data_IF_142178271268
#
_entry.id   IF_142178271268
#
_cell.length_a   1.000
_cell.length_b   1.000
_cell.length_c   1.000
_cell.angle_alpha   90.00
_cell.angle_beta   90.00
_cell.angle_gamma   90.00
#
_symmetry.space_group_name_H-M   'P 1'
#
loop_
_entity.id
_entity.type
_entity.pdbx_description
1 polymer ?
#
# COMPACT_ATOMS: atom_id res chain seq x y z
N UNK A 1 35.61 42.54 44.10
CA UNK A 1 36.80 42.47 44.68
C UNK A 1 38.10 41.57 43.72
N UNK A 2 38.89 42.34 43.17
CA UNK A 2 39.97 42.07 43.02
C UNK A 2 40.37 40.27 42.30
N UNK A 3 40.73 40.61 40.74
CA UNK A 3 42.38 40.76 40.13
C UNK A 3 43.19 40.11 40.24
N UNK A 4 43.38 39.69 38.92
CA UNK A 4 44.50 40.00 38.35
C UNK A 4 45.19 38.69 37.33
N UNK A 5 44.97 38.65 36.13
CA UNK A 5 46.22 39.34 35.58
C UNK A 5 47.55 38.41 35.27
N UNK A 6 48.18 37.85 34.62
CA UNK A 6 49.28 37.70 33.77
C UNK A 6 49.67 36.61 33.00
N UNK A 7 49.97 36.30 31.93
CA UNK A 7 51.17 36.97 30.83
C UNK A 7 51.76 35.30 30.35
N UNK A 8 51.87 35.93 28.79
CA UNK A 8 52.70 35.60 28.32
C UNK A 8 54.05 34.61 28.24
N UNK A 9 54.52 33.80 27.35
CA UNK A 9 55.20 33.90 26.28
C UNK A 9 55.42 32.59 24.97
N UNK A 10 55.68 33.02 24.44
CA UNK A 10 56.34 32.82 22.71
C UNK A 10 57.45 31.62 22.97
N UNK A 11 57.12 30.70 21.92
CA UNK A 11 58.41 29.99 21.21
C UNK A 11 57.85 29.81 19.82
N UNK A 12 58.57 30.56 18.60
CA UNK A 12 58.65 30.30 17.18
C UNK A 12 59.19 28.75 16.94
N UNK A 13 58.52 28.19 16.54
CA UNK A 13 59.12 26.93 15.25
C UNK A 13 58.25 27.20 14.06
N UNK A 14 59.52 27.46 12.66
CA UNK A 14 58.65 27.76 11.33
C UNK A 14 58.11 26.86 10.66
N UNK A 15 57.61 26.60 9.91
CA UNK A 15 57.05 25.36 9.06
C UNK A 15 56.83 26.55 7.62
N UNK A 16 57.56 25.90 6.68
CA UNK A 16 57.32 26.42 5.39
C UNK A 16 55.78 26.08 4.72
N UNK A 17 54.79 27.22 4.92
CA UNK A 17 53.73 27.04 3.52
C UNK A 17 54.40 27.37 2.34
N UNK A 18 54.19 26.53 1.69
CA UNK A 18 54.00 26.41 0.40
C UNK A 18 52.69 26.69 0.09
N UNK A 19 52.43 28.27 -0.54
CA UNK A 19 51.83 28.55 -1.45
C UNK A 19 51.06 28.04 -2.67
N UNK A 20 50.05 26.73 -2.73
CA UNK A 20 49.51 26.65 -3.99
C UNK A 20 48.95 27.41 -4.17
N UNK A 21 49.06 28.20 -5.47
CA UNK A 21 47.83 29.33 -5.71
C UNK A 21 46.54 28.48 -6.68
N UNK A 22 45.93 28.34 -5.93
CA UNK A 22 44.92 27.71 -6.85
C UNK A 22 44.51 29.23 -7.76
N UNK A 23 44.18 29.21 -9.05
CA UNK A 23 43.44 29.98 -9.72
C UNK A 23 42.31 29.47 -9.99
N UNK A 24 41.43 29.99 -9.01
CA UNK A 24 40.31 29.83 -9.55
C UNK A 24 39.38 30.63 -10.90
N UNK A 25 39.42 29.88 -11.41
CA UNK A 25 38.95 29.65 -12.93
C UNK A 25 37.51 30.69 -12.58
N UNK A 26 37.10 31.64 -12.94
CA UNK A 26 35.67 32.53 -12.52
C UNK A 26 34.92 31.64 -13.98
N UNK A 27 34.19 30.95 -13.89
CA UNK A 27 33.36 30.70 -14.97
C UNK A 27 32.64 32.19 -15.58
N UNK A 28 33.45 31.77 -17.31
CA UNK A 28 33.14 33.41 -17.95
C UNK A 28 30.82 32.64 -18.27
N UNK A 29 30.10 33.31 -17.38
CA UNK A 29 28.91 33.09 -17.81
C UNK A 29 28.69 33.42 -18.95
N UNK A 30 28.41 32.51 -19.97
CA UNK A 30 28.06 33.19 -21.46
C UNK A 30 27.09 33.92 -21.19
N UNK A 31 26.66 35.12 -21.87
CA UNK A 31 25.77 36.29 -22.35
C UNK A 31 25.25 35.94 -23.67
N UNK A 32 23.37 36.50 -23.42
CA UNK A 32 23.28 36.44 -24.52
C UNK A 32 23.58 37.93 -25.56
N UNK A 33 23.08 37.71 -26.94
CA UNK A 33 23.12 39.10 -27.04
C UNK A 33 22.89 40.78 -26.74
N UNK A 34 22.21 41.06 -25.51
CA UNK A 34 21.99 41.73 -24.95
C UNK A 34 22.79 41.94 -23.53
N UNK A 35 23.60 40.78 -22.88
CA UNK A 35 25.08 41.21 -22.16
C UNK A 35 23.75 40.35 -20.76
N UNK A 36 22.71 39.83 -20.85
CA UNK A 36 22.22 38.96 -20.12
C UNK A 36 22.64 37.90 -20.07
N UNK A 37 23.08 37.31 -18.24
CA UNK A 37 23.81 36.22 -17.84
C UNK A 37 23.05 34.96 -18.85
N UNK A 38 23.02 34.11 -19.42
CA UNK A 38 22.21 32.85 -19.75
C UNK A 38 22.39 32.18 -18.55
N UNK A 39 21.52 32.34 -17.84
CA UNK A 39 21.05 31.10 -16.58
C UNK A 39 20.97 29.80 -17.53
N UNK A 40 21.81 28.77 -17.42
CA UNK A 40 21.61 27.28 -18.36
C UNK A 40 21.16 27.00 -16.88
N UNK A 41 19.66 26.48 -17.22
CA UNK A 41 18.60 26.22 -16.27
C UNK A 41 19.66 24.30 -16.32
N UNK A 42 19.60 24.55 -14.93
CA UNK A 42 20.70 23.42 -14.24
C UNK A 42 19.09 22.39 -15.03
N UNK A 43 19.74 20.92 -15.49
CA UNK A 43 19.14 20.21 -16.48
C UNK A 43 17.83 19.99 -14.91
N UNK A 44 16.54 19.78 -14.98
CA UNK A 44 16.11 19.11 -13.96
C UNK A 44 16.00 17.23 -14.16
N UNK A 45 16.94 17.07 -12.80
CA UNK A 45 16.87 15.67 -13.06
C UNK A 45 15.90 14.90 -14.13
N UNK A 46 16.08 13.71 -15.14
CA UNK A 46 15.54 13.13 -15.69
C UNK A 46 14.86 11.83 -14.53
N UNK A 47 13.64 12.42 -13.78
CA UNK A 47 12.77 11.49 -12.68
C UNK A 47 12.56 9.94 -13.50
N UNK A 48 12.37 10.27 -14.81
CA UNK A 48 12.58 8.57 -15.31
C UNK A 48 14.00 8.12 -15.05
N UNK A 49 14.82 8.56 -15.36
CA UNK A 49 16.35 7.52 -15.83
C UNK A 49 16.74 7.80 -13.75
N UNK A 50 16.03 8.67 -12.92
CA UNK A 50 16.57 8.75 -11.37
C UNK A 50 16.01 7.65 -10.94
N UNK A 51 14.97 7.23 -11.06
CA UNK A 51 13.99 5.97 -10.43
C UNK A 51 14.39 4.53 -10.80
N UNK A 52 14.16 5.02 -12.49
CA UNK A 52 14.43 3.50 -12.95
C UNK A 52 15.90 1.97 -13.04
N UNK A 53 16.88 3.31 -12.77
CA UNK A 53 18.10 2.80 -12.03
C UNK A 53 18.32 2.84 -10.40
N UNK A 54 17.56 2.59 -10.01
CA UNK A 54 17.40 2.60 -8.33
C UNK A 54 16.99 0.85 -8.50
N UNK A 55 18.18 0.28 -7.53
CA UNK A 55 17.64 -1.44 -7.52
C UNK A 55 16.75 -1.22 -6.54
N UNK A 56 15.94 -2.43 -6.72
CA UNK A 56 14.57 -3.41 -5.48
C UNK A 56 15.39 -3.45 -4.49
N UNK A 57 14.88 -3.07 -3.04
CA UNK A 57 15.39 -3.19 -1.98
C UNK A 57 15.42 -4.92 -1.38
N UNK A 58 14.77 -6.04 -2.07
CA UNK A 58 14.52 -7.35 -2.28
C UNK A 58 16.05 -7.81 -2.91
N UNK A 59 16.73 -7.16 -3.62
CA UNK A 59 17.58 -7.38 -4.32
C UNK A 59 19.07 -7.41 -3.27
N UNK A 60 18.82 -7.12 -2.34
CA UNK A 60 19.82 -7.33 -1.18
C UNK A 60 19.31 -8.89 -0.28
N UNK A 61 18.30 -9.61 -0.83
CA UNK A 61 18.20 -10.79 -0.15
C UNK A 61 19.28 -11.87 -0.72
N UNK A 62 19.54 -12.52 0.18
CA UNK A 62 20.63 -13.53 -0.19
C UNK A 62 19.73 -14.53 -1.30
N UNK A 63 20.19 -14.47 -2.06
CA UNK A 63 19.58 -16.01 -3.36
C UNK A 63 18.12 -15.63 -3.72
N UNK A 64 17.32 -14.52 -3.37
CA UNK A 64 16.74 -14.03 -4.12
C UNK A 64 16.97 -13.71 -5.08
N UNK A 65 15.61 -13.70 -6.43
CA UNK A 65 15.20 -13.61 -7.79
C UNK A 65 15.54 -11.70 -8.20
N UNK A 66 16.71 -11.62 -8.77
CA UNK A 66 16.44 -9.90 -8.72
C UNK A 66 15.76 -9.46 -9.49
N UNK A 67 14.73 -8.39 -8.83
CA UNK A 67 13.76 -7.69 -9.51
C UNK A 67 13.62 -6.56 -10.99
N UNK A 68 12.59 -6.59 -11.58
CA UNK A 68 12.79 -5.82 -12.49
C UNK A 68 12.93 -4.19 -12.40
N UNK A 69 13.98 -3.35 -12.70
CA UNK A 69 13.68 -2.04 -12.82
C UNK A 69 12.15 -1.58 -13.80
N UNK A 70 11.92 -0.58 -12.76
CA UNK A 70 10.81 0.62 -13.19
C UNK A 70 10.93 1.73 -12.48
N UNK A 71 9.98 2.01 -13.72
CA UNK A 71 10.06 4.24 -13.38
C UNK A 71 9.37 4.32 -12.31
N UNK A 72 8.47 3.54 -11.26
CA UNK A 72 7.83 3.82 -10.04
C UNK A 72 8.90 4.22 -9.16
N UNK A 73 8.79 5.46 -8.34
CA UNK A 73 9.82 5.62 -7.68
C UNK A 73 9.58 4.56 -6.14
N UNK A 74 8.94 3.80 -5.61
CA UNK A 74 8.09 3.02 -4.97
C UNK A 74 7.30 2.52 -5.29
N UNK A 75 7.57 1.01 -5.46
CA UNK A 75 6.52 -0.50 -5.19
C UNK A 75 6.92 -1.62 -4.82
N UNK A 76 5.70 -2.28 -4.55
CA UNK A 76 5.83 -3.28 -3.45
C UNK A 76 5.33 -4.65 -4.59
N UNK A 77 5.52 -5.80 -4.59
CA UNK A 77 4.44 -6.95 -5.13
C UNK A 77 4.39 -8.26 -4.22
N UNK A 78 3.25 -8.17 -3.40
CA UNK A 78 2.74 -9.05 -2.22
C UNK A 78 2.15 -10.63 -3.10
N UNK A 79 2.33 -11.84 -2.58
CA UNK A 79 1.21 -12.53 -2.52
C UNK A 79 0.43 -12.72 -1.55
N UNK A 80 -0.80 -12.34 -1.99
CA UNK A 80 -2.09 -11.68 -1.11
C UNK A 80 -2.44 -13.23 -0.14
N UNK A 81 -1.77 -14.32 -0.59
CA UNK A 81 -2.46 -15.53 0.14
C UNK A 81 -1.49 -15.55 1.27
N UNK A 82 -0.27 -15.48 1.10
CA UNK A 82 1.01 -15.70 2.19
C UNK A 82 1.32 -14.45 2.37
N UNK A 83 0.96 -13.09 2.05
CA UNK A 83 1.80 -12.19 2.74
C UNK A 83 3.32 -12.10 2.58
N UNK A 84 3.93 -12.79 1.76
CA UNK A 84 5.29 -12.37 1.32
C UNK A 84 5.08 -11.25 0.58
N UNK A 85 6.63 -10.72 0.63
CA UNK A 85 6.99 -9.62 -0.19
C UNK A 85 7.90 -10.26 -1.33
N UNK A 86 7.15 -10.35 -2.69
CA UNK A 86 8.24 -10.77 -3.74
C UNK A 86 8.57 -9.99 -4.47
N UNK A 87 8.74 -8.62 -4.42
CA UNK A 87 9.60 -7.47 -4.67
C UNK A 87 8.88 -6.11 -3.78
N UNK A 88 9.89 -5.38 -3.44
CA UNK A 88 10.42 -4.08 -2.71
C UNK A 88 11.25 -3.11 -3.53
N UNK A 89 10.63 -2.00 -3.52
CA UNK A 89 11.73 -0.54 -3.81
C UNK A 89 11.67 0.79 -3.31
N UNK A 90 11.87 0.78 -2.46
CA UNK A 90 11.76 2.02 -1.57
C UNK A 90 10.04 1.93 -0.87
N UNK A 91 9.63 0.89 -0.72
CA UNK A 91 8.11 0.79 -0.19
C UNK A 91 7.42 1.26 0.89
N UNK A 92 8.70 1.37 1.59
CA UNK A 92 7.84 2.11 3.28
C UNK A 92 8.43 4.08 3.32
N UNK A 93 8.90 4.60 1.80
CA UNK A 93 8.66 5.85 1.48
C UNK A 93 6.87 6.40 1.56
N UNK A 94 6.94 7.71 2.34
CA UNK A 94 6.23 8.12 2.18
C UNK A 94 5.36 9.24 1.11
N UNK A 95 4.39 8.70 0.36
CA UNK A 95 4.68 9.41 -0.84
C UNK A 95 2.76 9.55 -0.88
N UNK A 96 2.19 10.65 -1.38
CA UNK A 96 0.63 11.22 -1.62
C UNK A 96 0.11 9.76 -2.42
N UNK A 97 -0.59 9.15 -1.89
CA UNK A 97 -1.76 7.75 -2.96
C UNK A 97 -2.63 8.75 -3.77
N UNK A 98 -2.88 9.70 -3.94
CA UNK A 98 -4.17 10.26 -4.80
C UNK A 98 -5.28 9.11 -4.77
N UNK A 99 -6.32 8.99 -5.84
CA UNK A 99 -7.09 8.20 -6.00
C UNK A 99 -7.26 6.85 -5.56
N UNK A 100 -6.02 5.84 -5.14
CA UNK A 100 -6.13 4.98 -4.69
C UNK A 100 -6.24 4.82 -3.23
N UNK A 101 -6.14 6.04 -2.59
CA UNK A 101 -6.93 6.30 -0.99
C UNK A 101 -8.15 5.61 -0.98
N UNK A 102 -9.11 5.63 -2.19
CA UNK A 102 -10.72 4.95 -2.37
C UNK A 102 -10.87 3.57 -1.94
N UNK A 103 -9.87 2.84 -2.49
CA UNK A 103 -9.44 1.56 -1.44
C UNK A 103 -10.05 1.17 -0.30
N UNK A 104 -9.52 2.00 0.97
CA UNK A 104 -9.87 2.32 2.44
C UNK A 104 -11.21 2.57 2.17
N UNK A 105 -11.77 3.58 1.23
CA UNK A 105 -13.04 4.43 1.47
C UNK A 105 -14.31 3.07 0.96
N UNK A 106 -13.92 2.71 -0.30
CA UNK A 106 -14.31 1.58 -0.77
C UNK A 106 -14.77 0.15 0.38
N UNK A 107 -13.56 -0.30 0.71
CA UNK A 107 -13.30 -1.15 1.77
C UNK A 107 -14.40 -0.96 3.24
N UNK A 108 -14.00 0.21 3.70
CA UNK A 108 -14.95 0.68 4.75
C UNK A 108 -16.58 0.82 4.56
N UNK A 109 -16.72 1.67 3.38
CA UNK A 109 -18.35 1.59 2.97
C UNK A 109 -19.09 0.04 2.32
N UNK A 110 -17.80 -1.08 2.33
CA UNK A 110 -18.50 -2.34 2.20
C UNK A 110 -18.61 -2.88 3.31
N UNK A 111 -17.91 -2.70 4.89
CA UNK A 111 -18.23 -3.07 5.85
C UNK A 111 -18.98 -2.83 6.62
N UNK A 112 -19.42 -1.36 6.14
CA UNK A 112 -20.29 -0.47 7.23
C UNK A 112 -21.60 -0.73 6.73
N UNK A 113 -22.23 -0.47 5.32
CA UNK A 113 -23.56 -0.30 4.69
C UNK A 113 -23.66 -1.29 4.16
N UNK A 114 -25.33 -1.31 3.62
CA UNK A 114 -25.81 -2.50 2.97
C UNK A 114 -25.92 -1.95 1.55
N UNK A 115 -25.15 -2.38 0.65
CA UNK A 115 -25.36 -2.19 -0.76
C UNK A 115 -26.59 -1.70 -1.62
N UNK A 116 -27.69 -2.72 -0.99
CA UNK A 116 -29.38 -2.55 -1.57
C UNK A 116 -29.78 -1.44 -0.51
N UNK A 117 -29.14 -0.57 0.10
CA UNK A 117 -29.65 0.65 0.99
C UNK A 117 -29.84 1.64 -0.02
N UNK A 118 -31.27 2.28 0.28
CA UNK A 118 -31.29 4.20 -1.10
C UNK A 118 -30.73 4.95 0.09
N UNK A 119 -30.08 5.94 -0.50
CA UNK A 119 -29.70 7.69 -0.16
C UNK A 119 -30.46 8.36 -1.19
N UNK A 120 -30.20 9.74 -0.32
CA UNK A 120 -30.57 10.82 -1.41
C UNK A 120 -28.92 11.59 -1.14
N UNK A 121 -28.40 12.48 -2.20
CA UNK A 121 -27.35 12.69 -1.96
C UNK A 121 -27.19 14.20 -1.06
N UNK A 122 -26.49 14.17 -0.31
CA UNK A 122 -26.81 15.56 0.20
C UNK A 122 -26.09 16.86 -0.51
N UNK A 123 -26.65 18.27 -0.26
CA UNK A 123 -25.64 19.02 -0.64
C UNK A 123 -24.30 19.60 -0.48
N UNK A 124 -23.61 19.03 0.70
CA UNK A 124 -22.31 18.99 0.84
C UNK A 124 -21.42 18.08 0.26
N UNK A 125 -22.11 16.52 0.15
CA UNK A 125 -21.62 15.40 -0.98
C UNK A 125 -21.64 16.36 -2.41
N UNK A 126 -22.79 16.56 -2.75
CA UNK A 126 -22.95 17.11 -4.36
C UNK A 126 -22.13 18.23 -4.76
N UNK A 127 -21.99 18.86 -3.62
CA UNK A 127 -20.93 20.38 -3.70
C UNK A 127 -19.30 20.40 -3.69
N UNK A 128 -19.03 18.83 -3.27
CA UNK A 128 -17.74 19.08 -2.66
C UNK A 128 -16.52 19.01 -3.93
N UNK A 129 -17.35 18.87 -5.31
CA UNK A 129 -16.76 18.98 -6.75
C UNK A 129 -16.80 20.34 -6.47
N UNK A 130 -15.38 20.99 -6.70
CA UNK A 130 -15.02 22.14 -6.51
C UNK A 130 -14.10 22.39 -8.10
N UNK A 131 -13.71 21.29 -8.70
CA UNK A 131 -12.61 21.59 -9.34
C UNK A 131 -13.19 21.34 -10.88
N UNK A 132 -13.16 21.68 -11.95
CA UNK A 132 -13.45 21.16 -13.63
C UNK A 132 -12.97 19.81 -13.91
N UNK A 133 -11.63 19.52 -13.35
CA UNK A 133 -10.92 17.57 -13.35
C UNK A 133 -11.32 17.16 -12.79
N UNK A 134 -12.04 17.40 -11.64
CA UNK A 134 -12.26 16.58 -10.18
C UNK A 134 -13.09 15.19 -11.03
N UNK A 135 -12.75 14.13 -10.90
CA UNK A 135 -13.23 12.80 -10.78
C UNK A 135 -14.64 12.65 -10.51
N UNK A 136 -15.94 12.72 -11.10
CA UNK A 136 -17.11 12.67 -10.84
C UNK A 136 -18.17 12.17 -11.77
N UNK A 137 -19.36 11.61 -11.06
CA UNK A 137 -20.17 11.18 -12.07
C UNK A 137 -21.26 12.13 -12.25
N UNK A 138 -21.03 13.71 -11.54
CA UNK A 138 -22.26 14.58 -11.53
C UNK A 138 -23.41 14.26 -11.14
N UNK A 139 -23.13 13.92 -9.37
CA UNK A 139 -24.19 13.25 -8.75
C UNK A 139 -24.91 14.76 -8.19
N UNK A 140 -26.19 15.01 -8.01
CA UNK A 140 -26.84 16.04 -7.93
C UNK A 140 -27.74 16.41 -6.71
N UNK A 141 -27.43 17.64 -5.99
CA UNK A 141 -27.84 17.30 -4.64
C UNK A 141 -29.51 16.94 -4.54
N UNK A 142 -30.14 15.62 -3.55
CA UNK A 142 -31.46 15.14 -3.88
C UNK A 142 -31.31 14.35 -4.76
N UNK A 143 -30.21 13.70 -5.36
CA UNK A 143 -30.35 12.52 -6.48
C UNK A 143 -30.45 11.18 -5.70
N UNK A 144 -31.34 10.37 -6.43
CA UNK A 144 -31.29 9.23 -5.41
C UNK A 144 -30.51 8.32 -5.89
N UNK A 145 -29.82 7.45 -4.87
CA UNK A 145 -28.76 6.36 -5.39
C UNK A 145 -28.74 5.26 -4.61
N UNK A 146 -28.48 3.75 -5.12
CA UNK A 146 -28.24 2.57 -4.09
C UNK A 146 -26.51 3.15 -3.44
N UNK A 147 -26.27 2.28 -2.46
CA UNK A 147 -24.90 2.48 -1.88
C UNK A 147 -24.37 1.79 -3.07
N UNK A 148 -24.82 0.24 -3.50
CA UNK A 148 -23.98 -0.40 -4.89
C UNK A 148 -23.68 0.38 -5.78
N UNK A 149 -24.39 1.38 -5.91
CA UNK A 149 -24.28 2.59 -7.13
C UNK A 149 -23.52 3.51 -6.86
N UNK A 150 -23.31 3.89 -5.79
CA UNK A 150 -22.26 4.68 -5.16
C UNK A 150 -20.76 3.93 -5.10
N UNK A 151 -20.68 2.94 -4.55
CA UNK A 151 -19.70 2.03 -4.77
C UNK A 151 -18.64 1.97 -6.01
N UNK A 152 -19.86 1.37 -7.06
CA UNK A 152 -19.46 1.43 -8.49
C UNK A 152 -18.88 2.60 -8.95
N UNK A 153 -19.47 3.62 -8.25
CA UNK A 153 -18.93 4.80 -9.23
C UNK A 153 -17.73 5.52 -8.90
N UNK A 154 -17.95 5.39 -7.48
CA UNK A 154 -15.86 5.46 -6.89
C UNK A 154 -15.02 4.92 -7.13
N UNK A 155 -15.58 3.05 -7.43
CA UNK A 155 -14.29 2.14 -8.13
C UNK A 155 -14.17 2.32 -9.78
N UNK A 156 -14.96 2.42 -10.53
CA UNK A 156 -14.91 2.77 -11.80
C UNK A 156 -14.40 4.33 -12.42
N UNK A 157 -15.48 5.09 -11.70
CA UNK A 157 -15.50 6.66 -12.27
C UNK A 157 -14.28 7.31 -11.60
N UNK A 158 -13.95 6.91 -10.10
CA UNK A 158 -13.17 7.40 -9.24
C UNK A 158 -14.11 8.68 -8.49
N UNK A 159 -15.66 8.60 -8.57
CA UNK A 159 -16.34 9.52 -8.17
C UNK A 159 -15.88 10.51 -6.35
N UNK A 160 -15.39 11.53 -6.99
CA UNK A 160 -15.10 11.97 -5.41
C UNK A 160 -16.08 12.76 -4.43
N UNK A 161 -17.63 12.93 -4.94
CA UNK A 161 -18.87 13.32 -4.76
C UNK A 161 -19.01 12.00 -4.05
N UNK A 162 -18.84 10.52 -4.40
CA UNK A 162 -19.78 9.64 -3.94
C UNK A 162 -18.80 9.22 -2.60
N UNK A 163 -17.45 9.33 -2.59
CA UNK A 163 -16.44 9.23 -1.04
C UNK A 163 -16.96 10.01 -0.19
N UNK A 164 -17.53 10.91 -0.65
CA UNK A 164 -18.53 12.33 0.77
C UNK A 164 -19.77 11.49 0.88
N UNK A 165 -20.32 11.23 0.13
CA UNK A 165 -21.62 10.46 0.26
C UNK A 165 -21.29 9.07 1.49
N UNK A 166 -20.77 7.84 1.11
CA UNK A 166 -20.27 6.79 1.87
C UNK A 166 -19.87 7.59 2.81
N UNK A 167 -19.15 8.44 3.29
CA UNK A 167 -18.81 8.84 4.39
C UNK A 167 -19.17 9.13 5.48
N UNK A 168 -20.27 10.46 5.12
CA UNK A 168 -21.85 10.98 5.56
C UNK A 168 -22.47 9.38 5.80
N UNK A 169 -22.70 8.64 4.96
CA UNK A 169 -23.96 7.66 5.34
C UNK A 169 -23.07 6.54 6.43
N UNK A 170 -21.89 6.47 6.53
CA UNK A 170 -21.10 5.04 7.24
C UNK A 170 -21.21 5.67 8.95
N UNK A 171 -20.51 6.97 8.85
CA UNK A 171 -19.96 7.89 10.22
C UNK A 171 -20.78 9.20 10.22
N UNK A 172 -21.89 9.42 9.79
CA UNK A 172 -22.58 10.49 9.63
C UNK A 172 -21.75 11.70 9.26
N UNK A 173 -20.51 11.67 9.48
CA UNK A 173 -19.91 12.73 8.79
C UNK A 173 -18.57 12.64 7.76
N UNK A 174 -17.79 13.51 6.96
CA UNK A 174 -16.19 13.03 6.21
C UNK A 174 -14.75 12.95 7.63
N UNK A 175 -15.54 13.80 8.64
CA UNK A 175 -14.66 14.03 9.52
C UNK A 175 -14.10 12.39 10.01
N UNK A 176 -15.44 12.15 11.04
CA UNK A 176 -15.31 10.60 11.47
C UNK A 176 -15.22 9.65 10.86
N UNK A 177 -15.64 9.82 9.56
CA UNK A 177 -15.00 8.52 8.48
C UNK A 177 -13.72 8.84 8.35
N UNK A 178 -13.20 9.23 8.64
CA UNK A 178 -11.36 9.67 8.49
C UNK A 178 -11.11 9.14 9.85
N UNK A 179 -11.48 9.83 10.62
CA UNK A 179 -10.58 9.04 12.02
C UNK A 179 -11.17 7.57 12.17
N UNK A 180 -11.91 6.82 11.90
CA UNK A 180 -12.18 5.47 11.02
C UNK A 180 -11.37 4.83 9.85
N UNK A 181 -10.97 5.96 8.68
CA UNK A 181 -10.33 5.18 8.10
C UNK A 181 -8.82 4.77 8.70
N UNK A 182 -8.27 6.05 9.70
CA UNK A 182 -6.68 5.95 10.39
C UNK A 182 -6.54 4.86 11.05
N UNK A 183 -7.81 4.70 11.73
CA UNK A 183 -7.81 3.74 12.97
C UNK A 183 -8.17 2.35 12.27
N UNK A 184 -8.76 1.97 11.10
CA UNK A 184 -8.73 0.51 10.32
C UNK A 184 -7.20 0.49 9.61
N UNK A 185 -6.42 2.00 9.38
CA UNK A 185 -5.00 1.46 8.76
C UNK A 185 -4.09 0.80 9.89
N UNK A 186 -4.19 1.18 10.94
CA UNK A 186 -3.68 0.88 12.19
C UNK A 186 -3.93 -0.40 12.64
N UNK A 187 -5.22 -0.73 12.41
CA UNK A 187 -5.58 -2.27 12.55
C UNK A 187 -4.98 -3.08 11.83
N UNK A 188 -4.46 -2.77 10.40
CA UNK A 188 -4.13 -3.68 9.48
C UNK A 188 -2.40 -3.74 9.64
N UNK A 189 -1.99 -2.86 10.41
CA UNK A 189 -0.29 -2.73 10.65
C UNK A 189 -0.14 -1.75 9.84
N UNK A 190 -0.45 -1.13 9.63
CA UNK A 190 -0.28 0.35 9.12
C UNK A 190 0.43 1.28 9.83
N UNK A 191 1.88 1.83 9.56
CA UNK A 191 2.85 2.22 10.27
C UNK A 191 2.94 3.74 9.84
N UNK A 192 3.08 3.92 8.44
CA UNK A 192 3.33 4.89 7.81
C UNK A 192 2.09 5.51 6.48
N UNK A 193 0.90 6.04 7.04
CA UNK A 193 -0.19 6.00 6.36
C UNK A 193 -1.07 6.69 7.23
N UNK A 194 -1.34 8.43 7.03
CA UNK A 194 -2.44 9.41 7.60
C UNK A 194 -3.03 9.30 6.45
N UNK A 195 -4.72 9.42 6.05
CA UNK A 195 -5.66 10.18 5.87
C UNK A 195 -6.22 11.02 6.26
N UNK A 196 -6.62 12.00 5.24
CA UNK A 196 -7.36 13.31 5.54
C UNK A 196 -8.34 13.61 4.70
N UNK A 197 -8.69 12.97 3.84
CA UNK A 197 -9.57 12.86 3.34
C UNK A 197 -9.79 11.38 2.56
N UNK A 198 -11.25 11.62 2.19
CA UNK A 198 -11.87 9.66 2.04
C UNK A 198 -11.62 10.10 0.27
N UNK A 199 -11.09 10.57 -0.44
CA UNK A 199 -11.03 11.06 -2.08
C UNK A 199 -9.54 10.72 -2.40
N UNK A 200 -8.16 10.81 -1.60
CA UNK A 200 -7.27 11.40 -2.12
C UNK A 200 -6.62 12.48 -2.62
N UNK A 201 -7.44 13.19 -2.43
CA UNK A 201 -7.06 14.82 -2.94
C UNK A 201 -5.38 15.69 -2.17
N UNK A 202 -4.89 15.98 -3.00
CA UNK A 202 -3.44 16.29 -2.07
C UNK A 202 -4.25 17.45 -0.90
N UNK A 203 -3.23 16.62 -0.02
CA UNK A 203 -2.90 17.83 1.13
C UNK A 203 -2.12 16.59 2.15
N UNK A 204 -1.18 18.06 2.34
CA UNK A 204 0.48 17.76 3.09
C UNK A 204 0.79 16.75 4.20
N UNK A 205 -0.87 16.45 5.04
CA UNK A 205 -0.85 15.39 5.56
C UNK A 205 -1.58 13.98 5.08
N UNK A 206 -1.88 14.14 4.00
CA UNK A 206 -2.30 12.71 3.31
C UNK A 206 -1.74 11.93 2.43
N UNK A 207 -1.12 11.24 3.28
CA UNK A 207 0.11 10.54 2.86
C UNK A 207 -0.30 8.26 3.00
N UNK A 208 0.98 7.93 2.19
CA UNK A 208 0.75 6.36 2.38
C UNK A 208 1.88 6.00 1.92
N UNK A 209 2.32 4.72 2.26
CA UNK A 209 3.65 4.24 1.44
C UNK A 209 3.03 2.69 0.68
N UNK A 210 3.74 2.39 -0.43
CA UNK A 210 3.65 1.29 -0.89
C UNK A 210 3.71 0.18 0.06
N UNK A 211 4.13 0.25 0.89
CA UNK A 211 4.51 -0.95 2.00
C UNK A 211 2.85 -1.06 2.50
N UNK A 212 2.42 -0.35 2.99
CA UNK A 212 1.02 0.26 3.69
C UNK A 212 -0.51 -0.25 2.38
N UNK A 213 0.22 0.11 1.97
CA UNK A 213 -0.92 0.25 0.81
C UNK A 213 -1.42 -0.92 0.22
N UNK A 214 -0.21 -1.96 0.25
CA UNK A 214 -0.75 -3.70 -0.32
C UNK A 214 -1.51 -3.77 0.98
N UNK A 215 -0.89 -3.70 2.64
CA UNK A 215 -1.76 -4.71 3.48
C UNK A 215 -3.14 -3.50 3.07
N UNK A 216 -3.43 -2.43 3.17
CA UNK A 216 -4.96 -2.23 2.66
C UNK A 216 -5.37 -2.74 1.65
N UNK A 217 -4.81 -2.74 0.76
CA UNK A 217 -5.49 -3.87 -0.51
C UNK A 217 -5.30 -4.81 -0.59
N UNK A 218 -4.59 -5.64 0.52
CA UNK A 218 -5.22 -7.80 0.90
C UNK A 218 -6.04 -7.03 1.53
N UNK A 219 -6.09 -6.25 2.58
CA UNK A 219 -7.53 -6.67 3.42
C UNK A 219 -8.71 -5.94 2.71
N UNK A 220 -8.33 -5.29 1.41
CA UNK A 220 -9.97 -5.40 0.73
C UNK A 220 -10.22 -5.80 0.09
N UNK A 221 -9.46 -6.56 -0.82
CA UNK A 221 -9.53 -8.12 -1.53
C UNK A 221 -10.03 -9.20 -0.77
N UNK A 222 -10.01 -9.18 0.56
CA UNK A 222 -10.61 -10.79 1.36
C UNK A 222 -12.07 -10.03 1.11
N UNK A 223 -12.41 -9.15 1.22
CA UNK A 223 -13.62 -8.65 1.32
C UNK A 223 -14.87 -8.82 -0.07
N UNK A 224 -15.64 -9.94 0.23
CA UNK A 224 -16.42 -10.70 -0.91
C UNK A 224 -17.09 -9.19 -1.51
N UNK A 225 -17.47 -8.22 -1.45
CA UNK A 225 -18.42 -7.39 -1.45
C UNK A 225 -17.41 -6.46 -2.09
N UNK A 226 -16.51 -5.83 -1.41
CA UNK A 226 -15.30 -5.04 -2.48
C UNK A 226 -14.54 -5.70 -3.74
N UNK A 227 -14.22 -7.17 -3.81
CA UNK A 227 -13.50 -7.67 -4.53
C UNK A 227 -14.63 -8.14 -5.89
N UNK A 228 -16.12 -7.51 -5.91
CA UNK A 228 -17.06 -7.94 -6.38
C UNK A 228 -16.62 -6.09 -7.72
N UNK A 229 -16.80 -5.29 -6.55
CA UNK A 229 -16.80 -3.86 -7.05
C UNK A 229 -15.32 -3.31 -8.03
N UNK A 230 -14.39 -3.72 -7.12
CA UNK A 230 -12.96 -3.59 -7.86
C UNK A 230 -12.69 -4.75 -9.12
N UNK A 231 -13.48 -5.53 -9.38
CA UNK A 231 -13.42 -6.57 -10.51
C UNK A 231 -14.21 -6.11 -11.65
N UNK A 232 -15.33 -4.94 -11.73
CA UNK A 232 -16.03 -4.82 -12.52
C UNK A 232 -15.83 -3.97 -13.53
N UNK A 233 -15.64 -4.13 -14.70
CA UNK A 233 -14.98 -3.56 -15.79
C UNK A 233 -16.61 -2.54 -16.28
N UNK A 234 -17.78 -2.74 -16.25
CA UNK A 234 -18.69 -1.45 -17.03
C UNK A 234 -19.99 -2.31 -15.63
N UNK A 235 -20.70 -0.65 -15.62
CA UNK A 235 -21.64 -0.73 -14.69
C UNK A 235 -22.59 0.13 -15.26
N UNK A 236 -23.99 0.43 -15.60
CA UNK A 236 -25.00 1.17 -15.51
C UNK A 236 -25.60 1.71 -14.36
N UNK A 237 -25.55 2.66 -14.18
CA UNK A 237 -26.82 3.52 -13.37
C UNK A 237 -28.07 4.02 -14.17
N UNK A 238 -29.26 3.01 -13.92
CA UNK A 238 -30.36 3.96 -14.75
C UNK A 238 -30.60 4.95 -14.50
N UNK A 239 -31.64 5.72 -15.31
CA UNK A 239 -31.93 6.83 -14.66
C UNK A 239 -32.45 7.63 -13.41
N UNK A 240 -32.21 8.54 -12.70
CA UNK A 240 -32.33 8.72 -11.28
C UNK A 240 -33.82 9.80 -11.28
N UNK A 241 -34.05 9.89 -10.27
CA UNK A 241 -35.07 11.01 -9.88
C UNK A 241 -34.71 12.94 -10.66
N UNK A 242 -33.10 12.74 -10.74
CA UNK A 242 -32.44 14.20 -11.23
C UNK A 242 -32.55 13.91 -12.51
N UNK A 243 -31.62 12.92 -13.23
CA UNK A 243 -30.98 12.82 -13.96
C UNK A 243 -31.51 11.55 -14.89
N UNK A 244 -32.18 12.11 -16.58
CA UNK A 244 -33.12 11.30 -16.87
C UNK A 244 -32.79 10.29 -17.71
N UNK A 245 -30.99 10.31 -17.98
CA UNK A 245 -30.33 9.18 -18.84
C UNK A 245 -29.68 8.01 -18.07
N UNK A 246 -29.22 7.44 -18.92
CA UNK A 246 -28.27 6.24 -17.71
C UNK A 246 -26.42 6.83 -18.26
N UNK A 247 -26.46 6.42 -16.93
CA UNK A 247 -25.17 6.77 -16.94
C UNK A 247 -24.21 5.17 -17.10
N UNK A 248 -23.24 5.74 -17.75
CA UNK A 248 -22.26 4.50 -18.40
C UNK A 248 -20.91 4.48 -17.56
N UNK A 249 -20.81 3.49 -16.30
CA UNK A 249 -19.28 3.05 -15.70
C UNK A 249 -18.35 2.74 -16.64
N UNK A 250 -17.18 3.03 -16.75
CA UNK A 250 -16.00 2.31 -17.05
C UNK A 250 -14.86 2.40 -15.80
N UNK A 251 -14.59 1.16 -15.83
CA UNK A 251 -13.68 1.01 -15.25
C UNK A 251 -12.39 1.76 -15.74
N UNK A 252 -11.40 2.51 -15.02
CA UNK A 252 -10.23 3.40 -15.15
C UNK A 252 -8.98 2.08 -15.42
N UNK A 253 -9.24 1.04 -14.47
CA UNK A 253 -8.18 0.23 -14.93
C UNK A 253 -7.59 -0.34 -15.65
N UNK A 254 -6.63 -0.14 -16.82
CA UNK A 254 -6.70 -0.26 -18.22
C UNK A 254 -5.71 -1.91 -18.60
N UNK A 255 -5.20 -2.34 -17.37
CA UNK A 255 -5.16 -3.76 -17.39
C UNK A 255 -6.09 -4.81 -17.50
N UNK A 256 -7.46 -4.44 -17.14
CA UNK A 256 -8.41 -5.48 -17.32
C UNK A 256 -8.64 -6.00 -18.55
N UNK A 257 -9.21 -7.37 -19.39
CA UNK A 257 -9.41 -7.60 -20.51
C UNK A 257 -9.54 -6.90 -21.00
N UNK A 258 -9.64 -6.64 -22.46
CA UNK A 258 -9.77 -5.61 -23.36
C UNK A 258 -9.75 -3.94 -23.64
N UNK A 259 -8.69 -3.99 -22.36
CA UNK A 259 -8.10 -2.41 -22.34
C UNK A 259 -6.68 -2.57 -22.69
N UNK A 260 -6.61 -1.40 -23.46
CA UNK A 260 -5.37 -0.79 -23.75
C UNK A 260 -4.05 -1.67 -23.24
N UNK A 261 -3.96 -1.75 -21.98
CA UNK A 261 -2.77 -2.52 -21.69
C UNK A 261 -3.29 -3.99 -20.84
N UNK A 262 -4.34 -4.58 -21.47
CA UNK A 262 -4.93 -5.50 -21.00
C UNK A 262 -3.81 -6.71 -20.71
N UNK A 263 -3.56 -7.53 -19.32
CA UNK A 263 -2.58 -8.43 -19.01
C UNK A 263 -3.47 -9.91 -18.20
N UNK A 264 -3.17 -10.51 -19.11
CA UNK A 264 -3.59 -12.26 -18.71
C UNK A 264 -3.98 -12.44 -17.13
N UNK A 265 -4.85 -12.30 -16.99
CA UNK A 265 -4.77 -13.00 -14.96
C UNK A 265 -5.01 -11.42 -14.11
N UNK A 266 -5.06 -10.30 -15.08
CA UNK A 266 -5.20 -9.03 -13.99
C UNK A 266 -7.28 -9.40 -13.13
N UNK A 267 -7.25 -8.82 -12.33
CA UNK A 267 -8.71 -9.38 -11.88
C UNK A 267 -9.23 -7.71 -11.58
N UNK A 268 -8.52 -6.48 -11.82
CA UNK A 268 -9.22 -5.29 -11.44
C UNK A 268 -8.07 -4.26 -10.61
N UNK A 269 -8.25 -3.34 -9.84
CA UNK A 269 -8.00 -2.88 -9.24
C UNK A 269 -8.23 -1.37 -9.14
N UNK A 270 -7.16 -0.30 -8.78
CA UNK A 270 -7.69 1.50 -9.19
C UNK A 270 -6.70 1.99 -9.35
N UNK A 271 -6.68 3.10 -9.95
CA UNK A 271 -5.86 3.96 -10.16
C UNK A 271 -6.11 5.36 -9.48
N UNK A 272 -4.94 5.99 -9.48
CA UNK A 272 -4.27 7.69 -8.93
C UNK A 272 -3.94 8.35 -9.75
N UNK A 273 -3.99 9.76 -9.90
CA UNK A 273 -3.38 10.77 -10.57
C UNK A 273 -3.56 12.03 -9.53
N UNK A 274 -2.50 12.61 -9.45
CA UNK A 274 -2.50 14.05 -8.86
C UNK A 274 -1.34 14.72 -9.05
N UNK A 275 -0.84 15.76 -9.77
CA UNK A 275 0.43 16.47 -9.85
C UNK A 275 1.30 15.82 -8.75
N UNK A 276 0.94 16.40 -7.37
CA UNK A 276 1.42 15.98 -6.34
C UNK A 276 2.21 14.48 -6.39
N UNK A 277 1.20 13.16 -6.55
CA UNK A 277 1.41 11.85 -6.74
C UNK A 277 1.75 10.82 -7.62
N UNK A 278 2.19 11.77 -8.99
CA UNK A 278 2.55 11.28 -10.10
C UNK A 278 1.72 10.18 -10.21
N UNK A 279 1.78 9.24 -10.79
CA UNK A 279 0.62 8.02 -11.30
C UNK A 279 1.14 6.84 -9.97
N UNK A 280 -0.45 6.64 -9.64
CA UNK A 280 -0.24 5.93 -8.74
C UNK A 280 -1.33 4.31 -9.36
N UNK A 281 -0.89 3.40 -8.61
CA UNK A 281 -1.59 2.24 -9.56
C UNK A 281 -1.83 0.94 -8.51
N UNK A 282 -2.91 0.52 -7.97
CA UNK A 282 -3.05 -0.83 -7.42
C UNK A 282 -3.27 -2.18 -8.43
N UNK A 283 -2.72 -3.16 -8.24
CA UNK A 283 -3.61 -4.23 -9.51
C UNK A 283 -3.68 -5.24 -8.72
N UNK A 284 -4.72 -6.07 -8.63
CA UNK A 284 -4.96 -7.42 -8.18
C UNK A 284 -5.07 -8.55 -9.61
N UNK A 285 -4.02 -9.48 -9.37
CA UNK A 285 -3.82 -10.29 -10.38
C UNK A 285 -3.85 -11.89 -9.92
N UNK A 286 -4.40 -13.01 -10.81
CA UNK A 286 -4.00 -13.82 -10.31
C UNK A 286 -3.43 -14.78 -11.49
N UNK A 287 -2.48 -15.56 -11.37
CA UNK A 287 -2.03 -16.84 -12.35
C UNK A 287 -2.38 -18.33 -11.40
N UNK A 288 -3.02 -19.00 -12.30
CA UNK A 288 -3.62 -20.87 -11.41
C UNK A 288 -4.00 -20.45 -10.35
N UNK A 289 -2.78 -20.42 -9.18
CA UNK A 289 -3.07 -20.91 -7.36
C UNK A 289 -2.58 -19.27 -6.91
N UNK A 290 -1.69 -18.77 -7.83
CA UNK A 290 -0.91 -17.52 -6.82
C UNK A 290 -2.15 -16.08 -7.42
N UNK A 291 -1.76 -15.95 -6.31
CA UNK A 291 -2.79 -14.06 -6.07
C UNK A 291 -1.58 -12.95 -5.74
N UNK A 292 -1.80 -12.44 -6.73
CA UNK A 292 -0.92 -11.34 -6.48
C UNK A 292 -1.22 -9.90 -6.09
N UNK A 293 -0.73 -9.00 -5.78
CA UNK A 293 -1.29 -7.33 -5.12
C UNK A 293 -0.31 -6.17 -5.49
N UNK A 294 -0.29 -5.62 -7.00
CA UNK A 294 1.03 -4.84 -7.29
C UNK A 294 0.57 -3.34 -6.88
N UNK A 295 1.33 -2.84 -5.95
CA UNK A 295 1.32 -1.17 -5.85
C UNK A 295 2.47 -0.42 -6.40
N UNK A 296 2.00 0.29 -7.52
CA UNK A 296 3.24 1.45 -7.72
C UNK A 296 3.01 2.48 -7.64
N UNK A 297 3.71 3.43 -6.61
CA UNK A 297 3.68 4.72 -6.50
C UNK A 297 4.60 5.69 -7.17
N UNK A 298 4.52 7.15 -7.69
CA UNK A 298 4.81 8.14 -8.28
C UNK A 298 5.28 7.39 -9.29
N UNK A 299 5.06 6.92 -10.43
CA UNK A 299 5.50 6.73 -11.87
C UNK A 299 5.47 7.92 -12.67
N UNK A 300 6.18 8.12 -13.34
CA UNK A 300 6.06 9.03 -14.20
C UNK A 300 5.56 8.83 -15.73
N UNK A 301 6.12 7.51 -16.33
CA UNK A 301 5.62 7.49 -17.67
C UNK A 301 4.48 6.81 -17.92
N UNK A 302 3.81 6.14 -16.69
CA UNK A 302 2.91 5.22 -16.46
C UNK A 302 3.17 3.86 -15.80
N UNK A 303 2.34 3.83 -14.58
CA UNK A 303 2.40 2.50 -13.53
C UNK A 303 1.89 1.24 -14.28
N UNK A 304 1.73 1.03 -15.47
CA UNK A 304 1.51 -0.84 -16.46
C UNK A 304 2.32 -0.87 -16.56
N UNK A 305 3.47 -0.39 -17.35
CA UNK A 305 4.74 -0.98 -17.98
C UNK A 305 5.25 -1.54 -16.52
N UNK A 306 5.58 -0.50 -15.15
CA UNK A 306 5.97 -1.16 -14.22
C UNK A 306 5.37 -2.66 -13.31
N UNK A 307 4.45 -2.31 -13.71
CA UNK A 307 2.60 -3.14 -12.96
C UNK A 307 3.13 -4.38 -13.69
N UNK A 308 3.32 -4.55 -15.18
CA UNK A 308 3.28 -5.93 -15.69
C UNK A 308 4.79 -6.45 -15.73
N UNK A 309 5.97 -5.38 -15.76
CA UNK A 309 7.24 -6.43 -15.11
C UNK A 309 6.48 -6.77 -13.68
N UNK A 310 6.71 -5.97 -12.78
CA UNK A 310 6.52 -6.88 -11.73
C UNK A 310 5.29 -8.11 -11.83
N UNK A 311 4.42 -7.75 -12.28
CA UNK A 311 3.61 -9.32 -12.21
C UNK A 311 4.30 -10.62 -13.06
N UNK A 312 4.91 -10.27 -13.90
CA UNK A 312 5.73 -11.02 -15.07
C UNK A 312 7.21 -11.82 -13.99
N UNK A 313 7.39 -10.88 -13.16
CA UNK A 313 8.78 -11.33 -12.18
C UNK A 313 7.86 -12.06 -11.49
N UNK A 314 6.52 -11.81 -10.63
CA UNK A 314 6.66 -12.28 -9.50
C UNK A 314 5.66 -13.88 -9.90
N UNK A 315 4.90 -13.94 -10.98
CA UNK A 315 4.25 -15.26 -11.59
C UNK A 315 5.22 -16.24 -12.09
N UNK A 316 6.66 -15.37 -12.81
CA UNK A 316 7.46 -16.39 -13.54
C UNK A 316 8.67 -16.86 -12.54
N UNK A 317 8.58 -16.38 -11.22
CA UNK A 317 9.98 -16.60 -10.52
C UNK A 317 9.67 -17.45 -9.06
N UNK A 318 8.57 -17.08 -9.29
CA UNK A 318 8.13 -17.37 -7.54
C UNK A 318 6.59 -18.45 -7.58
N UNK A 319 6.39 -19.60 -6.89
CA UNK A 319 5.65 -20.55 -6.43
C UNK A 319 5.38 -20.37 -5.09
N UNK A 320 3.64 -20.77 -5.20
CA UNK A 320 3.22 -21.33 -3.85
C UNK A 320 3.75 -22.47 -3.27
N UNK A 321 3.83 -22.99 -1.89
CA UNK A 321 4.04 -24.38 -1.71
C UNK A 321 3.44 -24.39 -0.43
N UNK A 322 2.46 -25.68 0.27
CA UNK A 322 2.06 -25.45 1.20
C UNK A 322 3.51 -26.14 2.01
N UNK A 323 3.58 -25.88 3.82
CA UNK A 323 4.26 -26.51 4.46
C UNK A 323 2.95 -27.62 5.33
N UNK A 324 3.67 -29.02 5.13
CA UNK A 324 2.98 -29.99 5.42
C UNK A 324 3.10 -30.51 6.82
N UNK A 325 4.92 -29.83 7.52
CA UNK A 325 4.93 -30.26 8.19
C UNK A 325 4.33 -29.64 9.54
N UNK A 326 3.76 -28.49 9.67
CA UNK A 326 2.83 -27.93 10.90
C UNK A 326 1.81 -28.84 11.14
N UNK A 327 1.33 -29.27 12.05
CA UNK A 327 -0.07 -29.63 12.14
C UNK A 327 -1.07 -28.50 12.57
N UNK A 328 -2.54 -29.47 12.37
CA UNK A 328 -3.39 -28.20 12.47
C UNK A 328 -3.86 -27.90 14.21
N UNK A 329 -3.58 -27.97 14.62
CA UNK A 329 -3.73 -28.06 15.90
C UNK A 329 -2.04 -27.92 16.60
N UNK A 330 -1.52 -27.00 17.13
CA UNK A 330 -0.64 -26.78 18.09
C UNK A 330 -1.15 -26.59 19.40
N UNK A 331 -0.51 -27.51 21.14
CA UNK A 331 -0.64 -27.18 21.64
C UNK A 331 0.61 -26.08 22.50
N UNK A 332 -0.07 -25.03 23.57
CA UNK A 332 1.37 -24.55 23.46
C UNK A 332 2.14 -25.09 24.16
N UNK A 333 2.46 -26.38 25.17
CA UNK A 333 3.39 -26.97 25.47
C UNK A 333 4.11 -27.71 24.34
N UNK A 334 4.08 -27.85 23.11
CA UNK A 334 4.83 -27.51 22.58
C UNK A 334 5.67 -26.59 21.70
N UNK A 335 5.58 -25.14 22.03
CA UNK A 335 6.50 -23.95 21.72
C UNK A 335 7.21 -23.44 22.44
N UNK A 336 8.30 -23.06 21.93
CA UNK A 336 9.77 -23.00 22.66
C UNK A 336 9.12 -21.38 23.92
N UNK A 337 9.79 -22.31 25.10
CA UNK A 337 9.81 -21.43 26.54
C UNK A 337 9.44 -20.11 26.63
N UNK A 338 10.70 -19.68 25.60
CA UNK A 338 11.76 -18.09 25.99
C UNK A 338 11.02 -17.35 25.49
N UNK A 339 10.20 -16.97 24.82
CA UNK A 339 9.27 -16.08 24.21
C UNK A 339 7.79 -15.68 24.25
N UNK A 340 7.61 -16.17 25.11
CA UNK A 340 5.67 -16.25 25.80
C UNK A 340 5.07 -15.56 26.85
N UNK A 341 5.38 -14.28 27.12
CA UNK A 341 4.65 -13.61 28.37
C UNK A 341 3.05 -13.80 28.25
N UNK A 342 2.41 -14.96 28.69
CA UNK A 342 1.35 -15.44 28.79
C UNK A 342 1.16 -15.41 30.73
N UNK A 343 1.40 -14.80 31.36
CA UNK A 343 1.67 -14.96 32.91
C UNK A 343 0.49 -15.00 33.39
N UNK A 344 -0.83 -15.05 32.72
CA UNK A 344 -2.08 -15.00 33.21
C UNK A 344 -3.00 -16.72 32.99
N UNK A 345 -2.56 -17.29 32.04
CA UNK A 345 -2.73 -18.46 31.31
C UNK A 345 -2.47 -19.93 32.19
N UNK A 346 -3.12 -20.05 33.11
CA UNK A 346 -2.46 -21.66 34.06
C UNK A 346 -2.89 -22.41 33.02
N UNK A 347 -3.67 -22.55 32.26
CA UNK A 347 -4.44 -23.35 31.55
C UNK A 347 -3.58 -24.14 30.49
N UNK A 348 -3.55 -25.32 30.11
CA UNK A 348 -3.55 -25.73 28.37
C UNK A 348 -4.05 -25.20 27.09
N UNK A 349 -3.64 -24.15 26.63
CA UNK A 349 -4.24 -23.81 25.18
C UNK A 349 -3.79 -24.51 23.85
N UNK A 350 -4.80 -24.55 23.43
CA UNK A 350 -5.28 -25.13 21.97
C UNK A 350 -5.09 -24.45 21.03
N UNK A 351 -4.27 -23.99 19.79
CA UNK A 351 -4.01 -23.19 18.76
C UNK A 351 -4.39 -24.35 17.77
N UNK A 352 -5.68 -23.70 17.01
CA UNK A 352 -6.15 -24.17 15.70
C UNK A 352 -6.26 -23.46 14.24
N UNK A 353 -5.72 -24.15 13.26
CA UNK A 353 -5.60 -23.32 11.99
C UNK A 353 -6.83 -24.18 10.77
N UNK A 354 -7.49 -23.63 9.96
CA UNK A 354 -8.01 -24.10 9.13
C UNK A 354 -7.96 -24.34 7.94
N UNK A 355 -6.51 -23.50 7.96
CA UNK A 355 -6.00 -23.69 6.48
C UNK A 355 -4.79 -24.00 6.55
N UNK A 356 -3.87 -24.81 5.70
CA UNK A 356 -2.71 -25.26 5.36
C UNK A 356 -1.66 -23.99 5.61
N UNK A 357 -0.51 -23.82 6.04
CA UNK A 357 0.61 -23.24 5.83
C UNK A 357 0.85 -22.83 4.74
N UNK A 358 1.31 -22.06 3.95
CA UNK A 358 1.85 -21.62 2.91
C UNK A 358 2.66 -20.64 2.34
N UNK A 359 3.85 -20.43 1.72
CA UNK A 359 4.84 -19.73 1.77
C UNK A 359 4.64 -19.29 0.17
N UNK A 360 5.44 -18.27 -0.46
CA UNK A 360 5.98 -18.02 -1.81
C UNK A 360 7.27 -18.06 -1.33
N UNK A 361 8.22 -18.46 -2.16
CA UNK A 361 9.28 -19.24 -2.33
C UNK A 361 9.69 -18.68 -3.71
N UNK A 362 10.98 -18.58 -4.40
CA UNK A 362 11.91 -18.66 -5.69
C UNK A 362 11.60 -19.83 -5.93
N UNK A 363 11.74 -19.86 -7.24
CA UNK A 363 11.78 -21.54 -8.06
C UNK A 363 12.82 -22.20 -7.29
N UNK A 364 12.66 -23.35 -7.23
CA UNK A 364 13.74 -24.09 -6.69
C UNK A 364 13.63 -24.53 -5.16
N UNK A 365 13.69 -23.15 -4.72
CA UNK A 365 14.04 -23.33 -2.95
C UNK A 365 12.92 -24.35 -2.20
N UNK A 366 13.58 -25.22 -1.49
CA UNK A 366 12.16 -26.19 -0.82
C UNK A 366 11.86 -25.66 0.49
N UNK A 367 10.63 -26.13 0.74
CA UNK A 367 9.75 -25.71 2.20
C UNK A 367 11.36 -26.03 3.02
N UNK A 368 12.32 -27.33 3.62
CA UNK A 368 13.12 -27.32 4.40
C UNK A 368 14.35 -26.28 4.83
N UNK A 369 14.54 -25.44 3.87
CA UNK A 369 15.34 -24.41 3.68
C UNK A 369 14.93 -23.17 4.89
N UNK A 370 13.48 -23.29 5.05
CA UNK A 370 13.29 -22.48 5.83
C UNK A 370 13.24 -22.28 7.58
N UNK A 371 13.54 -21.28 7.54
CA UNK A 371 13.35 -20.95 9.47
C UNK A 371 11.59 -20.71 9.77
N UNK A 372 11.73 -21.31 10.76
CA UNK A 372 10.30 -20.89 11.97
C UNK A 372 10.02 -20.27 12.91
N UNK A 373 9.24 -18.95 13.13
CA UNK A 373 9.73 -18.54 14.61
C UNK A 373 7.99 -18.10 15.34
N UNK A 374 7.65 -18.31 16.41
CA UNK A 374 6.33 -18.62 16.74
C UNK A 374 6.22 -17.29 17.55
N UNK A 375 4.95 -16.35 17.60
CA UNK A 375 5.26 -15.56 18.53
C UNK A 375 3.43 -15.10 18.82
N UNK A 376 2.96 -15.07 20.07
CA UNK A 376 1.49 -14.98 20.23
C UNK A 376 1.07 -13.50 20.57
N UNK A 377 0.12 -13.70 20.27
CA UNK A 377 -0.31 -11.89 20.76
C UNK A 377 -1.61 -11.99 20.54
N UNK A 378 -2.85 -10.98 21.30
CA UNK A 378 -3.96 -10.71 21.30
C UNK A 378 -4.53 -10.37 20.27
N UNK A 379 -5.66 -11.14 19.59
CA UNK A 379 -6.31 -10.51 18.42
C UNK A 379 -7.06 -9.50 18.93
N UNK A 380 -8.10 -8.68 17.49
CA UNK A 380 -9.26 -7.65 18.04
C UNK A 380 -9.78 -7.79 19.39
N UNK A 381 -10.44 -9.02 19.26
CA UNK A 381 -11.31 -9.35 20.44
C UNK A 381 -10.69 -9.91 21.88
N UNK A 382 -9.46 -10.09 22.04
CA UNK A 382 -8.77 -9.50 23.46
C UNK A 382 -8.22 -11.38 23.52
N UNK A 383 -8.40 -12.42 22.41
CA UNK A 383 -7.95 -13.86 22.76
C UNK A 383 -6.58 -14.06 21.96
N UNK A 384 -5.91 -14.93 22.17
CA UNK A 384 -4.93 -15.41 22.23
C UNK A 384 -4.75 -15.75 20.78
N UNK A 385 -3.61 -15.41 19.81
CA UNK A 385 -3.41 -15.96 18.60
C UNK A 385 -1.97 -15.99 18.08
N UNK A 386 -1.91 -17.25 17.83
CA UNK A 386 -0.23 -18.02 17.39
C UNK A 386 -0.24 -17.38 15.82
N UNK A 387 0.70 -16.91 15.53
CA UNK A 387 1.54 -16.50 14.18
C UNK A 387 2.74 -17.45 13.88
N UNK A 388 2.56 -18.39 13.10
CA UNK A 388 3.86 -18.67 12.55
C UNK A 388 4.27 -17.78 11.36
N UNK A 389 5.86 -17.42 11.67
CA UNK A 389 6.40 -16.97 10.34
C UNK A 389 7.49 -17.47 10.11
N UNK A 390 7.23 -17.47 8.67
CA UNK A 390 8.34 -18.35 8.08
C UNK A 390 9.38 -17.32 7.37
N UNK A 391 10.52 -17.84 7.32
CA UNK A 391 11.80 -16.68 6.59
C UNK A 391 12.48 -17.50 5.94
N UNK A 392 12.91 -17.29 4.67
CA UNK A 392 14.16 -17.45 3.79
C UNK A 392 14.79 -16.39 3.67
N UNK A 393 16.71 -16.74 4.33
CA UNK A 393 17.48 -15.56 4.46
C UNK A 393 16.94 -14.32 4.85
N UNK A 394 16.14 -14.44 6.19
CA UNK A 394 15.71 -13.39 7.33
C UNK A 394 14.57 -12.71 6.09
N UNK A 395 14.28 -13.09 5.28
CA UNK A 395 12.76 -12.61 4.20
C UNK A 395 11.75 -13.20 4.34
N UNK A 396 10.84 -12.32 5.35
CA UNK A 396 9.06 -13.20 5.30
C UNK A 396 8.61 -13.64 4.08
N UNK A 397 8.58 -15.09 3.95
CA UNK A 397 7.61 -15.78 2.76
C UNK A 397 6.74 -16.11 3.20
N UNK A 398 6.15 -15.95 4.12
CA UNK A 398 4.87 -16.47 4.91
C UNK A 398 4.74 -16.31 6.24
N UNK A 399 3.35 -16.39 6.04
CA UNK A 399 3.04 -16.56 7.63
C UNK A 399 1.59 -17.76 8.20
N UNK A 400 1.63 -17.92 9.16
CA UNK A 400 0.08 -19.12 9.31
C UNK A 400 -0.09 -18.53 10.43
N UNK A 401 -1.72 -17.80 10.73
CA UNK A 401 -2.49 -18.12 12.25
C UNK A 401 -2.95 -18.67 12.51
N UNK A 402 -2.70 -19.29 14.01
CA UNK A 402 -3.50 -20.54 14.59
C UNK A 402 -4.40 -19.51 15.78
N UNK A 403 -5.95 -19.98 15.91
CA UNK A 403 -6.77 -19.36 16.47
C UNK A 403 -7.27 -19.99 17.81
N UNK A 404 -6.94 -19.94 19.40
CA UNK A 404 -7.54 -20.32 20.12
C UNK A 404 -8.83 -21.15 20.20
N UNK A 405 -8.65 -22.18 20.15
CA UNK A 405 -10.46 -22.74 19.96
C UNK A 405 -11.04 -23.53 21.26
N UNK A 406 -10.05 -24.24 22.21
CA UNK A 406 -10.70 -24.30 23.77
C UNK A 406 -9.63 -23.67 24.63
N UNK A 407 -9.61 -23.93 25.70
CA UNK A 407 -9.54 -23.60 26.94
C UNK A 407 -9.51 -25.36 27.65
N UNK A 408 -8.88 -25.86 27.71
CA UNK A 408 -8.69 -27.29 28.24
C UNK A 408 -8.50 -26.89 30.26
N UNK A 409 -9.90 -27.15 30.69
CA UNK A 409 -9.59 -27.23 32.21
C UNK A 409 -9.00 -27.86 32.64
N UNK A 410 -8.18 -27.95 33.55
CA UNK A 410 -7.54 -29.14 34.44
C UNK A 410 -8.60 -29.74 34.75
N UNK A 411 -9.10 -30.64 34.15
CA UNK A 411 -10.24 -31.54 34.73
C UNK A 411 -10.32 -32.98 34.02
N UNK A 412 -9.62 -33.41 34.23
CA UNK A 412 -8.93 -35.14 34.16
C UNK A 412 -8.23 -35.82 34.93
N UNK A 413 -8.47 -35.99 36.26
CA UNK A 413 -7.45 -36.52 37.66
C UNK A 413 -7.39 -38.17 36.99
#
# INVERSE_FOLDING_TARGET
MNIKKHFFRRLLAGALCSAMLFSQAVPVLATDEYGAPLVTATPTPDLHTAFYNQPADTDTVKDWTKGPQIEGESAILVDMLTGAVLYSKNADKAQYPASITKIMTALLGCENLDPSQKFAMTETAARSITESNSSSIYADTGEEFTIKQALMAVMLQSANEMTLAIAELSNGSAKKFVEQMNLKARQLGCTNTHFNNPNGLPDETHYTTASDMAKIARAAWFNPTFRKFASTQYFEIPPTNKFAETRYLLNHHKMMKNQTYAYDGVLGGKTGYTEAAGNTLVTYARNKNTYLVSVVLQSVNGAYSDTKALLDYGFGNFSRTMDKSLPKTISRRCLPAEKYILKDYKNEVLFETRRNASVSLPAGVDVSALQKTYSITKNPAGLPLLTVTYTYNDHVVGTARYYQTRLLSAQLI
#
